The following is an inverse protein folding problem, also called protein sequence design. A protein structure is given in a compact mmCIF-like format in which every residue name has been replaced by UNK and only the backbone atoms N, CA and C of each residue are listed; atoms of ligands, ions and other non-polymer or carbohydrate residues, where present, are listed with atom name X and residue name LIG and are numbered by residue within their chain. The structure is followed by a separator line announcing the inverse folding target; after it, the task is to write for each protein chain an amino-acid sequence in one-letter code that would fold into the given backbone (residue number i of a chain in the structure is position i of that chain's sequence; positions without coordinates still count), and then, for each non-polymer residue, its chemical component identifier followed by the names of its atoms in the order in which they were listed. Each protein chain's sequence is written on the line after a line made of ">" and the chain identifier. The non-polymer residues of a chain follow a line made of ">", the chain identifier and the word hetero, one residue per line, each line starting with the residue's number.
data_IF_342606820329
#
_entry.id   IF_342606820329
#
_cell.length_a   1.000
_cell.length_b   1.000
_cell.length_c   1.000
_cell.angle_alpha   90.00
_cell.angle_beta   90.00
_cell.angle_gamma   90.00
#
_symmetry.space_group_name_H-M   'P 1'
#
loop_
_entity.id
_entity.type
_entity.pdbx_description
1 polymer ?
#
# COMPACT_ATOMS: atom_id res chain seq x y z
N UNK A 1 6.03 9.29 -3.24
CA UNK A 1 4.85 9.51 -1.95
C UNK A 1 4.08 8.59 -2.19
N UNK A 2 4.07 7.51 -1.22
CA UNK A 2 2.29 6.30 -0.93
C UNK A 2 2.18 6.77 0.20
N UNK A 3 0.34 7.45 0.23
CA UNK A 3 -0.14 7.13 1.79
C UNK A 3 -0.48 5.88 2.07
N UNK A 4 0.57 5.39 2.83
CA UNK A 4 0.14 4.07 3.60
C UNK A 4 -0.79 3.75 4.37
N UNK A 5 -2.07 2.98 4.02
CA UNK A 5 -2.70 2.54 5.10
C UNK A 5 -2.11 1.41 6.21
N UNK A 6 -2.58 2.10 7.73
CA UNK A 6 -1.59 1.69 8.38
C UNK A 6 -2.76 1.00 9.16
N UNK A 7 -2.29 -0.64 9.91
CA UNK A 7 -3.04 -1.53 10.86
C UNK A 7 -2.40 -2.58 11.03
N UNK A 8 -2.74 -3.20 11.76
CA UNK A 8 -2.82 -3.81 12.82
C UNK A 8 -3.00 -5.39 12.71
N UNK A 9 -3.40 -5.72 11.25
CA UNK A 9 -3.53 -7.31 10.69
C UNK A 9 -1.95 -7.86 10.38
N UNK A 10 -1.92 -8.78 10.77
CA UNK A 10 -0.38 -9.79 10.65
C UNK A 10 -0.51 -9.96 9.17
N UNK A 11 0.75 -9.30 8.60
CA UNK A 11 1.33 -9.74 7.31
C UNK A 11 2.41 -10.71 7.31
N UNK A 12 2.53 -11.98 7.29
CA UNK A 12 3.90 -12.36 6.63
C UNK A 12 3.79 -13.14 5.32
N UNK A 13 5.00 -13.82 4.88
CA UNK A 13 5.53 -14.46 3.80
C UNK A 13 4.06 -15.43 3.41
N UNK A 14 3.63 -15.34 2.14
CA UNK A 14 2.16 -15.90 1.74
C UNK A 14 0.65 -15.06 1.59
N UNK A 15 0.74 -13.91 2.30
CA UNK A 15 -0.39 -12.90 2.24
C UNK A 15 0.36 -11.72 2.19
N UNK A 16 1.06 -11.42 1.64
CA UNK A 16 1.54 -10.46 0.65
C UNK A 16 1.04 -10.00 -0.56
N UNK A 17 0.46 -8.96 -1.01
CA UNK A 17 -0.32 -8.88 -2.14
C UNK A 17 -1.75 -9.31 -2.20
N UNK A 18 -1.85 -9.82 -0.73
CA UNK A 18 -3.31 -10.27 -0.53
C UNK A 18 -4.25 -8.88 0.13
N UNK A 19 -5.48 -9.23 -0.60
CA UNK A 19 -6.87 -7.66 0.21
C UNK A 19 -6.47 -7.44 1.75
N UNK A 20 -6.73 -6.00 1.67
CA UNK A 20 -7.58 -6.01 3.13
C UNK A 20 -8.82 -5.86 2.83
N UNK A 21 -9.80 -5.95 3.66
CA UNK A 21 -10.89 -5.99 3.61
C UNK A 21 -11.05 -4.75 4.98
N UNK A 22 -12.75 -4.19 4.63
CA UNK A 22 -13.07 -3.66 5.75
C UNK A 22 -14.75 -4.84 6.08
N UNK A 23 -15.29 -4.30 7.35
CA UNK A 23 -15.90 -5.25 7.44
C UNK A 23 -17.25 -5.28 6.97
N UNK A 24 -17.51 -4.60 5.80
CA UNK A 24 -18.50 -4.97 5.06
C UNK A 24 -17.89 -6.06 4.20
N UNK A 25 -16.92 -6.41 3.93
CA UNK A 25 -16.39 -7.43 2.82
C UNK A 25 -15.47 -6.64 1.26
N UNK A 26 -15.73 -5.36 1.37
CA UNK A 26 -15.07 -4.53 0.57
C UNK A 26 -13.56 -4.67 0.76
N UNK A 27 -12.58 -4.03 -0.57
CA UNK A 27 -11.22 -4.29 -0.14
C UNK A 27 -10.70 -2.73 0.06
N UNK A 28 -10.13 -2.61 0.80
CA UNK A 28 -10.14 -1.06 1.19
C UNK A 28 -8.07 -0.58 0.88
N UNK A 29 -7.47 -1.62 0.32
CA UNK A 29 -5.81 -2.15 0.30
C UNK A 29 -5.72 -3.26 0.14
N UNK A 30 -3.95 -3.45 -0.59
CA UNK A 30 -3.15 -4.23 -0.26
C UNK A 30 -2.17 -4.64 0.35
N UNK A 31 -2.31 -5.66 1.23
CA UNK A 31 -1.35 -5.65 1.98
C UNK A 31 0.39 -5.80 1.40
N UNK A 32 1.33 -4.80 1.87
CA UNK A 32 2.35 -4.33 1.59
C UNK A 32 4.00 -5.30 2.43
N UNK A 33 3.73 -4.48 3.04
CA UNK A 33 4.90 -4.86 4.78
C UNK A 33 4.09 -4.57 6.33
N UNK A 34 5.07 -5.07 6.38
CA UNK A 34 5.18 -4.66 7.97
C UNK A 34 6.62 -3.69 8.33
N UNK A 35 6.50 -3.26 9.74
CA UNK A 35 7.39 -2.77 10.91
C UNK A 35 7.97 -3.05 12.03
N UNK A 36 8.96 -3.68 11.09
CA UNK A 36 9.30 -4.64 12.20
C UNK A 36 11.41 -4.98 12.22
N UNK A 37 12.00 -4.47 12.98
CA UNK A 37 13.17 -4.75 12.84
C UNK A 37 14.02 -6.25 13.13
N UNK A 38 13.38 -7.33 13.55
CA UNK A 38 13.54 -8.62 13.31
C UNK A 38 12.80 -9.71 11.97
N UNK A 39 12.35 -8.97 11.06
CA UNK A 39 11.45 -9.36 9.78
C UNK A 39 10.07 -10.05 10.59
N UNK A 40 9.80 -10.28 11.82
CA UNK A 40 8.67 -10.75 12.42
C UNK A 40 7.63 -9.27 12.68
N UNK A 41 6.41 -10.01 12.20
CA UNK A 41 5.15 -8.74 13.13
C UNK A 41 5.49 -9.14 14.45
N UNK A 42 4.85 -7.16 14.56
CA UNK A 42 5.12 -6.50 15.96
C UNK A 42 4.01 -5.41 16.02
N UNK A 43 3.04 -5.84 15.60
CA UNK A 43 1.75 -4.95 15.50
C UNK A 43 1.76 -3.93 14.67
N UNK A 44 2.02 -3.71 13.37
CA UNK A 44 2.19 -2.98 12.69
C UNK A 44 2.69 -2.88 11.64
N UNK A 45 1.70 -2.96 10.37
CA UNK A 45 1.71 -3.11 9.27
C UNK A 45 1.39 -2.49 8.15
N UNK A 46 1.16 -2.09 6.91
CA UNK A 46 1.35 -1.19 6.09
C UNK A 46 0.18 -1.97 4.71
N UNK A 47 -0.69 -1.08 4.01
CA UNK A 47 -0.88 -1.83 2.75
C UNK A 47 -1.17 -0.09 2.26
N UNK A 48 -0.95 -0.59 0.91
CA UNK A 48 -1.20 0.60 -0.20
C UNK A 48 -3.26 0.67 -0.45
N UNK A 49 -3.28 1.70 -0.52
CA UNK A 49 -5.25 2.14 -0.61
C UNK A 49 -5.12 1.57 -1.64
N UNK A 50 -6.41 1.29 -2.30
CA UNK A 50 -6.74 0.04 -3.21
C UNK A 50 -7.25 1.28 -4.19
N UNK A 51 -7.25 2.45 -4.14
CA UNK A 51 -7.46 3.72 -5.45
C UNK A 51 -5.97 3.98 -5.84
N UNK A 52 -4.56 3.54 -5.40
CA UNK A 52 -3.83 3.73 -5.57
C UNK A 52 -3.23 2.52 -6.55
N UNK A 53 -3.66 1.70 -5.92
CA UNK A 53 -3.40 0.10 -6.81
C UNK A 53 -4.05 -0.08 -8.11
N UNK A 54 -5.09 0.68 -8.21
CA UNK A 54 -6.56 0.71 -9.34
C UNK A 54 -5.74 1.40 -10.12
N UNK A 55 -5.25 2.75 -9.93
CA UNK A 55 -5.11 3.66 -10.79
C UNK A 55 -3.53 3.22 -11.68
N UNK A 56 -2.65 2.41 -10.65
CA UNK A 56 -1.08 1.88 -10.76
C UNK A 56 -1.74 0.35 -12.12
N UNK A 57 -2.97 -0.40 -11.62
CA UNK A 57 -3.08 -1.51 -12.79
C UNK A 57 -3.15 -1.00 -13.95
N UNK A 58 -4.14 0.06 -13.84
CA UNK A 58 -4.99 1.00 -15.34
C UNK A 58 -3.48 1.64 -16.13
N UNK A 59 -2.88 2.38 -15.39
CA UNK A 59 -1.58 2.23 -15.94
C UNK A 59 -1.09 1.22 -16.89
N UNK A 60 -0.44 0.28 -15.80
CA UNK A 60 0.68 -0.62 -16.28
C UNK A 60 0.04 -1.42 -17.22
N UNK A 61 -1.52 -2.07 -17.32
CA UNK A 61 -2.23 -2.35 -18.79
C UNK A 61 -2.47 -1.33 -19.78
N UNK A 62 -2.33 -0.17 -19.39
CA UNK A 62 -2.42 0.81 -20.68
C UNK A 62 -1.08 0.83 -21.55
N UNK A 63 0.38 0.78 -20.62
CA UNK A 63 1.58 1.50 -21.00
C UNK A 63 2.39 0.41 -20.50
N UNK A 64 2.50 -0.23 -19.86
CA UNK A 64 3.68 -1.63 -19.44
C UNK A 64 4.08 -0.50 -18.14
N UNK A 65 3.75 0.58 -17.84
CA UNK A 65 4.59 0.94 -16.45
C UNK A 65 3.70 2.26 -16.19
N UNK A 66 4.22 2.45 -14.77
CA UNK A 66 3.43 3.81 -13.86
C UNK A 66 4.28 4.96 -14.08
N UNK A 67 3.53 5.75 -14.86
CA UNK A 67 4.03 7.13 -14.43
C UNK A 67 3.66 8.40 -13.23
N UNK A 68 4.14 8.88 -12.61
CA UNK A 68 4.51 9.46 -11.75
C UNK A 68 4.47 11.40 -11.79
N UNK A 69 3.57 12.26 -12.03
CA UNK A 69 3.99 13.28 -12.27
C UNK A 69 4.18 13.85 -10.90
N UNK A 70 5.37 14.99 -10.74
CA UNK A 70 5.66 15.51 -9.71
C UNK A 70 5.17 17.32 -9.69
N UNK A 71 4.97 18.39 -9.03
CA UNK A 71 4.92 19.21 -9.38
C UNK A 71 6.26 20.50 -9.15
N UNK A 72 7.15 19.96 -8.74
CA UNK A 72 8.42 20.33 -8.61
C UNK A 72 8.83 21.36 -7.40
N UNK A 73 7.97 21.24 -6.39
CA UNK A 73 8.07 21.86 -5.16
C UNK A 73 8.57 21.02 -3.97
N UNK A 74 9.04 21.22 -3.07
CA UNK A 74 9.76 20.48 -2.48
C UNK A 74 8.95 21.12 -0.69
N UNK A 75 8.22 20.42 -0.41
CA UNK A 75 7.52 20.82 1.01
C UNK A 75 8.38 20.39 2.64
N UNK A 76 8.94 21.27 3.28
CA UNK A 76 9.31 20.83 4.46
C UNK A 76 8.35 20.63 5.39
N UNK A 77 8.61 19.77 6.55
CA UNK A 77 8.17 19.92 7.66
C UNK A 77 8.30 21.28 8.56
N UNK A 78 6.95 21.41 8.93
CA UNK A 78 7.13 22.91 10.06
C UNK A 78 7.09 22.28 11.15
#
# INVERSE_FOLDING_TARGET
>A
YVPFIQTDVAINQGNSGGPLLNTRGEVVGINSQIFSASGGYMGISFAIPIDLAFSAAEQIKATGHVSRGMLGVQVGAI
#
